data_IF_309920933423
#
_entry.id   IF_309920933423
#
_cell.length_a   1.000
_cell.length_b   1.000
_cell.length_c   1.000
_cell.angle_alpha   90.00
_cell.angle_beta   90.00
_cell.angle_gamma   90.00
#
_symmetry.space_group_name_H-M   'P 1'
#
loop_
_entity.id
_entity.type
_entity.pdbx_description
1 polymer ?
#
# COMPACT_ATOMS: atom_id res chain seq x y z
N UNK A 1 -15.69 -6.35 1.50
CA UNK A 1 -14.74 -7.27 0.49
C UNK A 1 -13.68 -6.10 -0.46
N UNK A 2 -12.56 -7.12 -0.48
CA UNK A 2 -11.63 -6.23 -1.27
C UNK A 2 -11.06 -6.56 -2.60
N UNK A 3 -10.51 -5.89 -3.74
CA UNK A 3 -9.66 -6.10 -5.34
C UNK A 3 -8.21 -5.97 -4.74
N UNK A 4 -8.01 -6.62 -5.69
CA UNK A 4 -6.90 -6.40 -5.95
C UNK A 4 -6.03 -6.73 -7.58
N UNK A 5 -4.75 -5.86 -8.16
CA UNK A 5 -4.29 -6.36 -9.12
C UNK A 5 -2.94 -5.57 -8.79
N UNK A 6 -2.04 -7.10 -9.47
CA UNK A 6 -0.70 -7.10 -9.34
C UNK A 6 -0.12 -6.83 -11.05
N UNK A 7 0.82 -5.85 -11.20
CA UNK A 7 1.50 -5.92 -12.79
C UNK A 7 2.76 -5.98 -12.79
N UNK A 8 3.48 -6.89 -13.56
CA UNK A 8 4.66 -6.68 -13.68
C UNK A 8 4.96 -5.50 -14.68
N UNK A 9 6.62 -4.81 -14.34
CA UNK A 9 6.97 -4.25 -15.45
C UNK A 9 7.15 -4.97 -16.68
N UNK A 10 6.99 -3.97 -17.62
CA UNK A 10 7.37 -5.10 -19.00
C UNK A 10 9.00 -5.73 -18.95
N UNK A 11 9.34 -7.03 -19.49
CA UNK A 11 10.25 -7.49 -19.51
C UNK A 11 10.99 -8.18 -17.93
N UNK A 12 10.47 -7.96 -16.80
CA UNK A 12 10.56 -8.32 -15.91
C UNK A 12 9.37 -9.57 -15.48
N UNK A 13 9.79 -10.96 -14.63
CA UNK A 13 9.21 -11.83 -14.69
C UNK A 13 8.48 -12.14 -13.34
N UNK A 14 8.95 -11.29 -12.63
CA UNK A 14 8.51 -11.12 -11.09
C UNK A 14 8.27 -9.93 -10.44
N UNK A 15 7.16 -9.13 -9.97
CA UNK A 15 6.50 -8.57 -9.48
C UNK A 15 7.55 -7.96 -8.00
N UNK A 16 8.16 -6.64 -7.95
CA UNK A 16 9.08 -6.50 -6.72
C UNK A 16 8.05 -5.71 -5.96
N UNK A 17 6.74 -6.03 -5.97
CA UNK A 17 5.39 -5.51 -4.88
C UNK A 17 5.18 -7.23 -4.49
N UNK A 18 4.33 -7.26 -3.45
CA UNK A 18 4.24 -8.17 -2.57
C UNK A 18 3.06 -7.77 -1.61
N UNK A 19 1.79 -8.47 -1.11
CA UNK A 19 0.85 -7.94 -0.53
C UNK A 19 0.47 -9.31 0.07
N UNK A 20 -0.44 -9.17 1.20
CA UNK A 20 -1.13 -10.26 2.25
C UNK A 20 -1.73 -9.82 2.81
N UNK A 21 -3.25 -10.56 2.98
CA UNK A 21 -4.58 -10.51 3.72
C UNK A 21 -4.47 -11.68 4.88
N UNK A 22 -4.79 -11.31 6.15
CA UNK A 22 -4.92 -12.45 7.20
C UNK A 22 -6.29 -12.18 7.57
N UNK A 23 -7.11 -12.99 7.91
CA UNK A 23 -8.50 -12.59 8.24
C UNK A 23 -8.67 -13.44 9.17
N UNK A 24 -9.03 -12.98 10.72
CA UNK A 24 -9.63 -13.70 11.51
C UNK A 24 -10.89 -13.14 11.47
N UNK A 25 -11.74 -13.71 13.08
CA UNK A 25 -12.92 -13.77 13.19
C UNK A 25 -13.15 -12.39 13.57
N UNK A 26 -12.65 -11.35 13.98
CA UNK A 26 -12.57 -9.83 14.62
C UNK A 26 -12.06 -8.73 13.79
N UNK A 27 -10.40 -9.52 13.24
CA UNK A 27 -9.46 -8.87 12.50
C UNK A 27 -9.07 -8.83 11.43
N UNK A 28 -8.99 -7.94 10.18
CA UNK A 28 -7.92 -8.51 9.10
C UNK A 28 -6.82 -7.36 9.47
N UNK A 29 -5.84 -8.16 9.07
CA UNK A 29 -5.00 -7.66 8.62
C UNK A 29 -4.16 -7.61 7.32
N UNK A 30 -3.85 -6.57 6.38
CA UNK A 30 -3.43 -6.16 5.35
C UNK A 30 -2.26 -5.49 4.93
N UNK A 31 -1.13 -6.29 4.40
CA UNK A 31 -0.09 -5.52 4.11
C UNK A 31 0.17 -5.47 2.37
N UNK A 32 0.61 -4.15 1.93
CA UNK A 32 1.08 -3.98 0.75
C UNK A 32 2.57 -3.35 1.12
N UNK A 33 3.69 -4.14 0.50
CA UNK A 33 4.90 -4.19 0.41
C UNK A 33 5.34 -3.94 -1.13
N UNK A 34 6.66 -3.15 -1.25
CA UNK A 34 7.39 -2.63 -2.17
C UNK A 34 9.16 -2.85 -2.13
N UNK A 35 9.53 -3.70 -2.50
CA UNK A 35 10.90 -4.28 -2.35
C UNK A 35 11.48 -2.85 -3.07
N UNK A 36 13.11 -2.01 -2.40
CA UNK A 36 13.41 -1.53 -3.45
C UNK A 36 14.44 -2.15 -4.50
N UNK A 37 14.36 -1.36 -5.29
CA UNK A 37 15.01 -2.25 -6.88
C UNK A 37 14.15 -2.95 -7.49
N UNK A 38 14.71 -3.93 -8.24
CA UNK A 38 13.88 -4.57 -9.26
C UNK A 38 13.88 -6.26 -9.00
N UNK A 39 13.40 -7.11 -9.60
CA UNK A 39 13.65 -8.60 -9.54
C UNK A 39 13.13 -9.40 -8.07
N UNK A 40 14.20 -10.47 -8.50
CA UNK A 40 13.83 -11.68 -7.15
C UNK A 40 14.43 -10.69 -5.56
N UNK A 41 15.33 -10.24 -6.10
CA UNK A 41 15.90 -9.27 -4.62
C UNK A 41 14.73 -8.40 -3.73
N UNK A 42 13.97 -7.50 -4.90
CA UNK A 42 13.07 -6.46 -4.37
C UNK A 42 11.84 -7.48 -3.72
N UNK A 43 11.50 -8.48 -4.43
CA UNK A 43 10.52 -9.95 -4.31
C UNK A 43 10.76 -9.88 -3.02
N UNK A 44 11.80 -10.84 -2.54
CA UNK A 44 11.93 -11.22 -1.56
C UNK A 44 12.12 -10.47 -0.25
N UNK A 45 12.83 -9.64 -0.05
CA UNK A 45 12.52 -7.74 0.44
C UNK A 45 10.66 -7.73 0.68
N UNK A 46 9.78 -7.64 0.25
CA UNK A 46 8.74 -7.11 -0.32
C UNK A 46 8.18 -8.14 0.66
N UNK A 47 8.07 -9.33 0.33
CA UNK A 47 7.82 -10.89 0.57
C UNK A 47 8.05 -10.78 2.20
N UNK A 48 9.22 -10.50 2.84
CA UNK A 48 9.25 -11.16 3.99
C UNK A 48 8.78 -9.90 4.64
N UNK A 49 8.71 -8.35 4.51
CA UNK A 49 8.25 -7.50 5.25
C UNK A 49 6.44 -7.50 5.43
N UNK A 50 6.43 -8.29 4.34
CA UNK A 50 4.87 -7.79 4.39
C UNK A 50 4.33 -8.95 5.35
N UNK A 51 5.04 -10.30 5.29
CA UNK A 51 4.73 -11.87 5.58
C UNK A 51 4.88 -11.14 7.19
N UNK A 52 6.16 -10.82 7.54
CA UNK A 52 6.72 -10.50 9.09
C UNK A 52 5.53 -9.63 9.94
N UNK A 53 5.18 -8.44 9.02
CA UNK A 53 4.54 -7.77 9.81
C UNK A 53 3.50 -7.96 10.02
N UNK A 54 2.10 -8.42 9.41
CA UNK A 54 0.73 -9.49 9.18
C UNK A 54 1.01 -10.56 10.09
N UNK A 55 2.01 -11.61 9.97
CA UNK A 55 1.94 -12.61 10.92
C UNK A 55 1.81 -11.84 12.25
N UNK A 56 2.95 -10.86 12.67
CA UNK A 56 3.15 -10.58 13.79
C UNK A 56 2.04 -9.65 14.43
N UNK A 57 1.12 -8.95 13.52
CA UNK A 57 0.24 -8.27 14.36
C UNK A 57 -1.45 -8.93 14.52
N UNK A 58 -1.61 -9.86 13.23
CA UNK A 58 -2.34 -11.08 13.27
C UNK A 58 -2.16 -11.90 14.29
N UNK A 59 -1.62 -12.11 15.34
CA UNK A 59 -0.88 -12.55 16.68
C UNK A 59 -0.96 -11.54 17.85
N UNK A 60 -1.47 -10.30 17.61
CA UNK A 60 -1.78 -9.52 18.58
C UNK A 60 -0.40 -8.65 19.51
N UNK A 61 0.57 -8.89 18.33
CA UNK A 61 1.78 -8.03 18.61
C UNK A 61 1.14 -6.36 18.48
N UNK A 62 1.39 -5.64 19.16
CA UNK A 62 1.85 -4.08 18.93
C UNK A 62 2.31 -3.89 17.89
N UNK A 63 1.67 -2.78 17.04
CA UNK A 63 1.91 -2.48 15.48
C UNK A 63 3.38 -2.01 15.41
N UNK A 64 4.23 -1.06 16.57
CA UNK A 64 5.06 -0.16 17.02
C UNK A 64 6.27 -1.48 17.32
N UNK A 65 5.90 -2.18 18.20
CA UNK A 65 6.76 -3.40 18.12
C UNK A 65 7.04 -3.97 16.98
N UNK A 66 6.30 -4.56 16.13
CA UNK A 66 6.40 -5.43 14.81
C UNK A 66 7.08 -4.27 13.74
N UNK A 67 6.82 -3.34 13.65
CA UNK A 67 7.35 -2.48 12.71
C UNK A 67 9.11 -2.54 13.31
N UNK A 68 9.21 -2.18 14.35
CA UNK A 68 10.62 -2.59 15.14
C UNK A 68 11.12 -3.35 14.72
N UNK A 69 10.59 -4.53 15.11
CA UNK A 69 10.91 -5.94 14.76
C UNK A 69 11.53 -6.39 13.52
N UNK A 70 11.04 -5.54 12.20
CA UNK A 70 10.91 -5.52 10.81
C UNK A 70 12.19 -4.88 10.61
N UNK A 71 12.42 -3.74 11.25
CA UNK A 71 13.68 -2.33 11.14
C UNK A 71 14.52 -3.11 10.94
N UNK A 72 14.57 -3.77 12.39
CA UNK A 72 15.51 -4.67 12.89
C UNK A 72 16.75 -5.45 12.42
N UNK A 73 15.29 -6.57 11.76
CA UNK A 73 15.86 -7.48 11.45
C UNK A 73 16.09 -7.62 9.86
N UNK A 74 15.49 -6.78 8.92
CA UNK A 74 15.58 -6.91 7.55
C UNK A 74 17.20 -5.68 7.28
N UNK A 75 17.86 -6.65 6.42
CA UNK A 75 19.34 -5.89 6.18
C UNK A 75 19.20 -4.65 5.69
N UNK A 76 19.90 -3.97 6.11
CA UNK A 76 20.45 -2.40 5.36
C UNK A 76 21.59 -2.14 4.75
N UNK A 77 20.91 -2.01 3.41
CA UNK A 77 21.45 -1.38 2.32
C UNK A 77 22.97 -0.53 2.52
N UNK A 78 24.06 -1.65 3.16
CA UNK A 78 25.36 -0.43 3.34
C UNK A 78 25.70 0.70 2.04
N UNK A 79 25.35 0.65 0.82
CA UNK A 79 25.54 1.97 0.24
C UNK A 79 24.54 2.60 0.13
N UNK A 80 23.16 2.35 0.49
CA UNK A 80 22.55 3.67 0.93
C UNK A 80 21.57 3.78 2.52
N UNK A 81 22.24 3.19 3.20
CA UNK A 81 21.55 3.58 4.41
C UNK A 81 20.24 3.53 4.77
N UNK A 82 19.11 2.45 3.50
CA UNK A 82 17.79 2.83 3.45
C UNK A 82 17.37 1.51 3.54
N UNK A 83 16.17 1.63 4.26
CA UNK A 83 15.29 0.09 4.60
C UNK A 83 15.08 0.06 2.92
N UNK A 84 15.28 -1.58 3.14
CA UNK A 84 14.56 -2.38 1.32
C UNK A 84 13.52 -2.27 1.39
N UNK A 85 12.52 -2.16 2.12
CA UNK A 85 11.23 -2.05 1.47
C UNK A 85 10.49 -0.91 1.97
N UNK A 86 9.65 -0.26 1.61
CA UNK A 86 8.40 0.41 1.52
C UNK A 86 7.13 -0.44 2.48
N UNK A 87 6.14 0.14 2.90
CA UNK A 87 5.09 -0.68 3.36
C UNK A 87 3.71 0.01 3.77
N UNK A 88 2.51 -0.45 3.61
CA UNK A 88 1.42 -0.16 3.77
C UNK A 88 0.09 -0.83 4.59
N UNK A 89 0.29 -0.99 5.89
CA UNK A 89 -0.20 -2.09 6.89
C UNK A 89 -1.81 -1.35 7.01
N UNK A 90 -2.87 -2.08 6.80
CA UNK A 90 -3.87 -2.00 7.03
C UNK A 90 -4.39 -2.84 8.41
N UNK A 91 -5.04 -2.40 9.44
CA UNK A 91 -5.72 -3.39 10.01
C UNK A 91 -7.14 -2.98 10.21
N UNK A 92 -7.60 -4.38 10.69
CA UNK A 92 -9.87 -3.77 10.76
C UNK A 92 -9.54 -4.42 11.60
N UNK A 93 -10.35 -3.67 12.63
CA UNK A 93 -11.29 -4.51 13.52
C UNK A 93 -12.80 -3.38 14.10
N UNK A 94 -13.67 -4.70 13.33
CA UNK A 94 -14.98 -4.14 12.98
C UNK A 94 -14.96 -2.62 11.78
N UNK A 95 -15.64 -1.97 12.29
CA UNK A 95 -15.24 -0.53 11.45
C UNK A 95 -14.74 -0.12 12.11
N UNK A 96 -13.39 -0.08 12.94
CA UNK A 96 -12.20 0.81 13.29
C UNK A 96 -11.65 0.10 11.98
N UNK A 97 -10.31 1.29 11.44
CA UNK A 97 -8.93 1.29 10.92
C UNK A 97 -7.74 2.16 11.30
N UNK A 98 -6.96 0.80 11.66
CA UNK A 98 -5.74 1.14 11.68
C UNK A 98 -5.00 1.06 10.29
N UNK A 99 -3.94 2.39 9.66
CA UNK A 99 -3.19 2.72 8.81
C UNK A 99 -1.94 3.20 8.98
N UNK A 100 -0.99 2.29 8.62
CA UNK A 100 0.31 2.59 8.68
C UNK A 100 1.08 3.00 7.34
N UNK A 101 1.71 3.94 7.12
CA UNK A 101 2.51 4.02 5.66
C UNK A 101 4.06 4.90 5.80
N UNK A 102 4.82 3.83 5.26
CA UNK A 102 5.98 4.08 5.25
C UNK A 102 7.06 3.82 3.71
N UNK A 103 6.79 5.31 3.46
CA UNK A 103 7.64 5.63 1.91
C UNK A 103 6.38 4.60 0.75
N UNK A 104 5.20 4.49 1.20
CA UNK A 104 4.43 4.30 0.06
C UNK A 104 3.61 5.66 -0.46
N UNK A 105 3.38 5.32 -1.76
CA UNK A 105 1.93 6.48 -2.02
C UNK A 105 0.66 6.75 -0.97
N UNK A 106 0.28 7.89 -0.28
CA UNK A 106 -0.52 7.70 1.08
C UNK A 106 -1.84 7.38 0.61
N UNK A 107 -2.42 6.41 1.39
CA UNK A 107 -4.07 5.63 0.69
C UNK A 107 -5.08 6.48 0.63
N UNK A 108 -6.18 6.33 -0.33
CA UNK A 108 -7.02 7.20 -0.46
C UNK A 108 -8.12 6.38 -0.36
N UNK A 109 -8.77 7.67 0.59
CA UNK A 109 -10.16 7.36 0.84
C UNK A 109 -11.12 7.72 0.40
N UNK A 110 -12.35 7.25 0.05
CA UNK A 110 -13.34 7.54 -0.77
C UNK A 110 -14.48 7.02 -0.51
N UNK A 111 -15.08 8.49 0.31
CA UNK A 111 -16.55 8.42 0.82
C UNK A 111 -17.69 8.77 0.03
N UNK A 112 -18.35 7.49 -0.88
CA UNK A 112 -19.51 7.48 -1.45
C UNK A 112 -19.20 8.34 -2.88
N UNK A 113 -17.64 7.94 -3.37
CA UNK A 113 -16.87 8.65 -4.33
C UNK A 113 -16.25 9.54 -4.32
N UNK A 114 -16.38 10.34 -2.91
CA UNK A 114 -15.55 11.73 -2.91
C UNK A 114 -14.25 11.53 -2.13
N UNK A 115 -13.22 12.10 -2.33
CA UNK A 115 -12.18 11.86 -1.08
C UNK A 115 -12.30 12.46 0.15
N UNK A 116 -11.92 12.16 0.93
CA UNK A 116 -11.68 12.26 2.23
C UNK A 116 -10.28 12.27 2.93
N UNK A 117 -9.70 13.39 3.64
CA UNK A 117 -8.91 13.24 4.18
C UNK A 117 -8.69 12.88 5.58
N UNK A 118 -7.62 12.32 6.27
CA UNK A 118 -7.23 11.72 7.27
C UNK A 118 -6.99 12.08 8.16
N UNK A 119 -6.70 11.92 9.17
CA UNK A 119 -5.24 12.43 10.09
C UNK A 119 -4.22 11.77 10.19
N UNK A 120 -2.86 11.79 10.51
CA UNK A 120 -1.79 11.09 10.41
C UNK A 120 -0.79 11.91 11.67
N UNK A 121 -0.62 10.79 12.07
CA UNK A 121 0.20 10.86 13.65
C UNK A 121 1.84 10.79 12.62
N UNK A 122 2.71 11.56 13.38
CA UNK A 122 4.28 11.05 12.57
C UNK A 122 4.57 10.57 13.76
N UNK A 123 5.56 8.82 13.60
CA UNK A 123 6.02 8.22 14.38
C UNK A 123 7.51 7.95 13.88
N UNK A 124 8.56 8.31 14.47
CA UNK A 124 9.98 7.79 14.12
C UNK A 124 10.21 6.87 14.82
N UNK A 125 11.23 5.89 13.70
CA UNK A 125 11.99 5.05 14.05
C UNK A 125 13.05 5.20 13.05
N UNK A 126 13.97 5.71 14.57
CA UNK A 126 15.43 6.25 13.84
C UNK A 126 15.21 7.18 12.91
N UNK A 127 15.58 7.64 11.44
CA UNK A 127 15.69 8.05 10.37
C UNK A 127 14.53 8.10 9.84
N UNK A 128 13.53 6.84 10.47
CA UNK A 128 12.23 6.85 9.16
C UNK A 128 11.07 7.51 9.51
N UNK A 129 10.37 7.95 9.15
CA UNK A 129 9.18 8.72 9.10
C UNK A 129 8.02 7.64 8.80
N UNK A 130 6.93 7.14 9.96
CA UNK A 130 5.98 6.44 9.72
C UNK A 130 4.56 7.22 9.83
N UNK A 131 3.69 7.11 8.99
CA UNK A 131 2.42 7.68 8.82
C UNK A 131 1.06 6.94 9.77
N UNK A 132 0.94 7.25 10.77
CA UNK A 132 -0.04 6.26 11.43
C UNK A 132 -1.39 7.03 11.55
N UNK A 133 -2.46 6.44 11.19
CA UNK A 133 -3.82 6.95 11.38
C UNK A 133 -5.09 6.19 11.58
N UNK A 134 -6.14 6.84 12.52
CA UNK A 134 -6.71 5.67 13.07
C UNK A 134 -8.54 6.63 12.42
N UNK A 135 -9.18 5.86 11.93
CA UNK A 135 -10.75 6.41 11.41
C UNK A 135 -11.53 5.04 11.53
N UNK A 136 -13.21 5.66 11.19
CA UNK A 136 -13.83 5.18 11.62
C UNK A 136 -14.36 4.53 9.89
N UNK A 137 -14.41 3.02 9.56
CA UNK A 137 -14.98 2.94 7.95
C UNK A 137 -16.53 3.20 8.02
N UNK A 138 -17.18 3.95 7.07
CA UNK A 138 -18.14 3.85 6.94
C UNK A 138 -19.49 2.99 5.85
N UNK A 139 -20.16 3.03 5.43
CA UNK A 139 -21.28 2.38 4.70
C UNK A 139 -20.60 2.90 3.06
N UNK A 140 -20.31 2.72 2.17
CA UNK A 140 -19.87 3.24 1.03
C UNK A 140 -18.07 4.28 0.84
N UNK A 141 -17.33 3.72 1.90
CA UNK A 141 -16.31 4.36 2.08
C UNK A 141 -15.50 2.80 1.52
N UNK A 142 -14.32 3.42 0.70
CA UNK A 142 -13.28 2.42 -0.17
C UNK A 142 -12.44 3.15 -0.03
N UNK A 143 -10.93 2.39 0.48
CA UNK A 143 -9.55 2.59 0.78
C UNK A 143 -8.52 1.79 -0.37
N UNK A 144 -8.32 2.92 -0.90
CA UNK A 144 -7.15 2.68 -2.14
C UNK A 144 -5.94 2.27 -1.61
N UNK A 145 -5.65 1.73 -1.68
CA UNK A 145 -3.77 1.08 -1.36
C UNK A 145 -3.16 0.89 -2.66
N UNK A 146 -1.76 1.49 -2.48
CA UNK A 146 -0.58 1.24 -3.82
C UNK A 146 0.40 1.91 -3.91
N UNK A 147 1.28 0.73 -4.57
CA UNK A 147 2.87 1.16 -4.66
C UNK A 147 3.24 2.19 -5.20
N UNK A 148 4.33 2.48 -5.46
CA UNK A 148 4.92 3.76 -6.08
C UNK A 148 4.59 3.67 -7.90
N UNK A 149 4.77 2.25 -8.29
CA UNK A 149 4.55 1.70 -9.58
C UNK A 149 3.26 2.28 -10.40
N UNK A 150 2.03 2.83 -9.43
CA UNK A 150 0.83 2.98 -9.64
C UNK A 150 1.48 4.33 -10.14
N UNK A 151 1.86 5.26 -9.06
CA UNK A 151 2.05 6.92 -9.28
C UNK A 151 3.18 7.17 -10.22
N UNK A 152 3.77 6.24 -10.65
CA UNK A 152 5.14 6.05 -11.73
C UNK A 152 4.50 5.76 -12.91
N UNK A 153 3.56 5.31 -13.35
CA UNK A 153 2.85 5.03 -14.45
C UNK A 153 3.35 6.12 -15.09
N UNK A 154 3.44 5.50 -16.50
CA UNK A 154 3.82 6.58 -17.70
C UNK A 154 4.97 7.62 -17.70
N UNK A 155 5.88 7.11 -16.60
CA UNK A 155 7.18 8.09 -16.25
C UNK A 155 8.17 7.74 -17.61
N UNK A 156 8.52 9.25 -18.00
CA UNK A 156 9.48 9.28 -19.38
C UNK A 156 8.62 8.89 -20.57
N UNK A 157 7.33 8.55 -20.77
CA UNK A 157 6.67 8.51 -21.98
C UNK A 157 5.78 9.79 -22.09
N UNK A 158 4.83 9.10 -21.29
CA UNK A 158 3.32 10.28 -21.02
C UNK A 158 3.28 11.06 -20.57
N UNK A 159 3.95 11.11 -19.32
CA UNK A 159 4.10 12.15 -18.40
C UNK A 159 5.74 12.08 -17.48
N UNK A 160 6.03 13.64 -17.63
CA UNK A 160 7.37 13.89 -17.16
C UNK A 160 7.47 13.19 -15.64
N UNK A 161 6.52 12.96 -14.77
CA UNK A 161 6.70 13.04 -13.58
C UNK A 161 5.93 11.20 -12.85
N UNK A 162 5.37 11.08 -13.87
CA UNK A 162 4.02 9.83 -13.53
C UNK A 162 2.82 10.20 -13.78
N UNK A 163 2.62 8.89 -13.68
CA UNK A 163 0.69 9.38 -13.44
C UNK A 163 0.37 10.53 -12.14
N UNK A 164 1.27 9.97 -10.82
CA UNK A 164 0.93 11.17 -9.94
C UNK A 164 -0.28 10.68 -8.95
N UNK A 165 -0.44 10.79 -7.81
CA UNK A 165 -1.08 10.18 -6.61
C UNK A 165 -2.47 11.13 -6.50
N UNK A 166 -2.45 12.38 -7.11
CA UNK A 166 -3.26 13.24 -7.41
C UNK A 166 -4.49 13.34 -8.33
N UNK A 167 -3.58 12.31 -9.76
CA UNK A 167 -4.45 11.98 -10.73
C UNK A 167 -4.98 10.55 -10.70
N UNK A 168 -4.87 9.75 -9.71
CA UNK A 168 -4.95 8.72 -9.39
C UNK A 168 -6.56 8.90 -9.10
N UNK A 169 -6.20 10.13 -7.61
CA UNK A 169 -7.11 10.13 -6.75
C UNK A 169 -8.73 10.73 -7.52
N UNK A 170 -8.37 11.72 -8.51
CA UNK A 170 -9.32 13.09 -9.43
C UNK A 170 -9.55 11.47 -10.73
N UNK A 171 -9.11 10.36 -10.61
CA UNK A 171 -9.79 9.01 -11.67
C UNK A 171 -10.46 8.34 -11.09
N UNK A 172 -10.33 8.21 -9.69
CA UNK A 172 -10.95 6.70 -9.07
C UNK A 172 -12.67 7.86 -8.68
N UNK A 173 -12.13 8.94 -8.17
CA UNK A 173 -13.38 10.18 -8.36
C UNK A 173 -14.59 9.86 -9.16
N UNK A 174 -14.01 10.01 -10.38
CA UNK A 174 -14.55 9.86 -11.59
C UNK A 174 -15.49 8.25 -12.07
N UNK A 175 -14.16 7.56 -11.69
CA UNK A 175 -14.91 6.08 -11.80
C UNK A 175 -15.63 5.65 -11.00
N UNK A 176 -15.41 5.84 -9.77
CA UNK A 176 -16.45 5.63 -8.78
C UNK A 176 -17.95 5.81 -8.99
N UNK A 177 -18.77 4.63 -9.03
CA UNK A 177 -20.62 4.56 -8.88
C UNK A 177 -20.45 3.58 -7.71
N UNK A 178 -22.27 4.04 -7.30
CA UNK A 178 -22.68 3.32 -6.07
C UNK A 178 -22.58 2.02 -6.28
N UNK A 179 -22.33 1.03 -5.71
CA UNK A 179 -22.58 -0.51 -5.70
C UNK A 179 -21.12 -1.00 -6.96
N UNK A 180 -20.28 -0.51 -6.76
CA UNK A 180 -19.21 -0.53 -7.42
C UNK A 180 -18.22 -1.43 -6.57
N UNK A 181 -17.41 -2.14 -7.17
CA UNK A 181 -16.71 -3.44 -5.86
C UNK A 181 -15.32 -3.04 -6.23
N UNK A 182 -14.67 -3.23 -5.03
CA UNK A 182 -13.16 -2.73 -4.84
C UNK A 182 -12.55 -3.61 -5.98
N UNK A 183 -13.01 -4.67 -6.29
CA UNK A 183 -12.09 -5.20 -7.98
C UNK A 183 -12.15 -4.50 -8.99
N UNK A 184 -13.30 -4.31 -9.26
CA UNK A 184 -13.52 -3.23 -10.31
C UNK A 184 -12.80 -1.85 -10.15
N UNK A 185 -12.83 -1.44 -9.05
CA UNK A 185 -11.88 -0.01 -8.93
C UNK A 185 -10.56 -0.66 -8.62
N UNK A 186 -10.16 -1.53 -8.69
CA UNK A 186 -8.76 -2.22 -8.38
C UNK A 186 -8.23 -2.15 -9.57
N UNK A 187 -9.14 -2.98 -11.19
CA UNK A 187 -9.02 -3.19 -12.61
C UNK A 187 -8.82 -2.32 -13.13
N UNK A 188 -9.97 -1.31 -12.73
CA UNK A 188 -9.54 0.12 -13.63
C UNK A 188 -8.37 0.74 -13.61
N UNK A 189 -7.91 1.10 -11.83
CA UNK A 189 -6.76 1.98 -11.99
C UNK A 189 -5.65 0.87 -12.83
N UNK A 190 -5.35 -0.16 -12.52
CA UNK A 190 -4.31 -1.08 -13.25
C UNK A 190 -4.50 -1.04 -14.72
N UNK A 191 -5.64 -1.11 -15.30
CA UNK A 191 -5.99 -1.20 -16.99
C UNK A 191 -5.35 0.74 -17.09
N UNK A 192 -6.10 1.82 -16.84
CA UNK A 192 -5.45 3.27 -16.94
C UNK A 192 -3.79 3.20 -16.89
N UNK A 193 -3.57 2.62 -15.87
CA UNK A 193 -1.95 2.39 -15.58
C UNK A 193 -1.28 1.98 -16.66
N UNK A 194 -1.24 0.61 -16.84
CA UNK A 194 -1.38 -0.22 -18.39
C UNK A 194 -1.46 1.02 -19.49
N UNK A 195 -2.46 1.26 -19.63
CA UNK A 195 -1.95 2.54 -20.88
C UNK A 195 -1.25 4.11 -21.19
N UNK A 196 -0.97 4.19 -19.90
CA UNK A 196 0.00 4.93 -19.74
C UNK A 196 1.56 4.56 -20.18
N UNK A 197 2.06 3.11 -19.86
CA UNK A 197 2.96 2.88 -20.01
C UNK A 197 3.23 2.06 -21.97
#
# INVERSE_FOLDING_TARGET
GFGRVSLNKKKEKICGDYYTVITDTDQTVLVLSDGLGSGVKANILATLTARMLSIMIARNMDIRTAVKAVADTLPICSVRNLAYATFTVLVSEGNGICLLQYDNPDAILLRNGKSVDYHRDILMFGEKEIHQSYFQFRTGDMLILMSDGVTNAGMGKTTYGGWGREEVLKFCEQRYHKGMSAQEMASDIADAGVALN
#
